data_IF_860017025533
#
_entry.id   IF_860017025533
#
_cell.length_a   1.000
_cell.length_b   1.000
_cell.length_c   1.000
_cell.angle_alpha   90.00
_cell.angle_beta   90.00
_cell.angle_gamma   90.00
#
_symmetry.space_group_name_H-M   'P 1'
#
loop_
_entity.id
_entity.type
_entity.pdbx_description
1 polymer ?
#
# COMPACT_ATOMS: atom_id res chain seq x y z
N UNK A 1 32.76 22.12 21.42
CA UNK A 1 32.44 20.57 21.32
C UNK A 1 30.95 20.33 19.80
N UNK A 2 31.70 19.53 18.88
CA UNK A 2 30.47 18.98 18.27
C UNK A 2 30.30 17.23 18.65
N UNK A 3 28.56 17.04 18.96
CA UNK A 3 28.65 15.87 19.36
C UNK A 3 28.34 15.19 17.75
N UNK A 4 29.87 14.28 16.78
CA UNK A 4 29.47 13.50 15.84
C UNK A 4 29.30 12.07 16.53
N UNK A 5 27.82 11.45 16.57
CA UNK A 5 27.52 10.04 17.42
C UNK A 5 28.22 9.41 15.72
N UNK A 6 29.33 8.95 15.94
CA UNK A 6 29.66 7.40 15.18
C UNK A 6 28.66 6.95 15.07
N UNK A 7 28.31 6.46 13.83
CA UNK A 7 27.44 5.48 12.98
C UNK A 7 28.15 4.19 13.42
N UNK A 8 26.98 3.18 14.24
CA UNK A 8 27.77 1.81 14.57
C UNK A 8 28.20 1.57 12.62
N UNK A 9 29.36 0.77 13.16
CA UNK A 9 29.95 0.00 11.52
C UNK A 9 28.94 -0.79 11.31
N UNK A 10 28.52 -1.18 10.46
CA UNK A 10 27.27 -2.46 9.61
C UNK A 10 28.34 -3.35 8.97
N UNK A 11 28.33 -4.16 9.52
CA UNK A 11 29.05 -5.52 8.97
C UNK A 11 28.54 -6.00 7.63
N UNK A 12 30.29 -6.08 7.09
CA UNK A 12 30.22 -5.81 5.54
C UNK A 12 29.45 -7.21 5.12
N UNK A 13 28.12 -7.35 4.67
CA UNK A 13 27.14 -8.25 4.29
C UNK A 13 28.09 -8.71 3.02
N UNK A 14 27.95 -9.91 2.72
CA UNK A 14 28.31 -11.10 1.44
C UNK A 14 27.77 -10.31 0.52
N UNK A 15 28.54 -10.09 -1.02
CA UNK A 15 28.29 -9.71 -2.06
C UNK A 15 26.81 -10.37 -2.52
N UNK A 16 26.77 -11.19 -2.15
CA UNK A 16 25.55 -12.46 -2.68
C UNK A 16 24.39 -11.76 -1.51
N UNK A 17 24.20 -11.79 -0.39
CA UNK A 17 23.38 -11.06 0.26
C UNK A 17 23.07 -9.60 -0.10
N UNK A 18 23.91 -9.00 -0.42
CA UNK A 18 23.41 -7.68 -1.33
C UNK A 18 22.58 -7.95 -2.11
N UNK A 19 23.02 -8.74 -3.11
CA UNK A 19 22.64 -8.70 -4.10
C UNK A 19 21.29 -9.98 -4.44
N UNK A 20 21.16 -10.56 -3.15
CA UNK A 20 19.78 -11.39 -2.57
C UNK A 20 18.67 -10.17 -2.02
N UNK A 21 19.45 -9.15 -1.40
CA UNK A 21 18.71 -8.06 -0.49
C UNK A 21 18.06 -7.10 -1.63
N UNK A 22 19.20 -6.70 -2.96
CA UNK A 22 18.72 -5.80 -3.77
C UNK A 22 18.05 -6.81 -4.67
N UNK A 23 17.86 -7.90 -5.07
CA UNK A 23 17.30 -8.48 -6.24
C UNK A 23 15.51 -8.60 -5.05
N UNK A 24 15.50 -8.99 -3.91
CA UNK A 24 14.11 -8.64 -2.69
C UNK A 24 13.54 -7.38 -3.39
N UNK A 25 14.53 -6.17 -2.76
CA UNK A 25 14.03 -4.86 -2.98
C UNK A 25 13.79 -4.68 -4.26
N UNK A 26 14.16 -4.66 -5.60
CA UNK A 26 13.57 -4.78 -6.43
C UNK A 26 12.74 -5.87 -6.79
N UNK A 27 12.38 -6.67 -6.68
CA UNK A 27 11.20 -7.87 -6.69
C UNK A 27 10.09 -7.09 -5.91
N UNK A 28 9.97 -6.39 -4.76
CA UNK A 28 8.74 -5.96 -4.17
C UNK A 28 8.76 -4.40 -4.62
N UNK A 29 9.74 -3.83 -5.21
CA UNK A 29 9.15 -2.44 -5.97
C UNK A 29 8.74 -2.85 -7.12
N UNK A 30 8.77 -3.84 -7.91
CA UNK A 30 8.20 -4.63 -9.29
C UNK A 30 6.89 -5.27 -8.71
N UNK A 31 6.62 -6.21 -7.87
CA UNK A 31 5.70 -6.95 -7.47
C UNK A 31 4.39 -6.10 -6.91
N UNK A 32 4.44 -4.59 -6.19
CA UNK A 32 3.22 -3.51 -6.31
C UNK A 32 2.95 -3.25 -7.76
N UNK A 33 3.77 -3.26 -8.94
CA UNK A 33 3.00 -2.91 -10.01
C UNK A 33 2.59 -3.96 -10.90
N UNK A 34 2.47 -4.99 -10.90
CA UNK A 34 1.79 -6.51 -11.52
C UNK A 34 0.72 -6.93 -10.86
N UNK A 35 -0.98 -6.33 -10.68
CA UNK A 35 -2.06 -6.93 -10.14
C UNK A 35 -1.73 -8.83 -10.37
N UNK A 36 -1.79 -9.32 -9.47
CA UNK A 36 -2.20 -10.61 -9.44
C UNK A 36 -2.69 -10.31 -7.70
N UNK A 37 -3.96 -10.20 -7.23
CA UNK A 37 -4.79 -10.72 -6.32
C UNK A 37 -3.89 -11.17 -4.67
N UNK A 38 -3.41 -10.27 -4.24
CA UNK A 38 -2.42 -10.41 -3.14
C UNK A 38 -1.65 -11.68 -2.66
N UNK A 39 -0.89 -12.14 -3.27
CA UNK A 39 0.34 -13.21 -3.22
C UNK A 39 -0.03 -13.09 -1.17
N UNK A 40 -0.67 -14.45 -0.56
CA UNK A 40 -1.96 -14.97 0.13
C UNK A 40 -1.14 -14.24 1.74
N UNK A 41 -2.06 -13.43 2.07
CA UNK A 41 -1.67 -12.30 3.16
C UNK A 41 -0.29 -13.03 4.11
N UNK A 42 -0.69 -14.51 4.27
CA UNK A 42 0.21 -15.22 4.93
C UNK A 42 2.29 -15.03 4.66
N UNK A 43 2.12 -14.32 2.98
CA UNK A 43 3.80 -13.87 2.62
C UNK A 43 3.88 -12.69 2.98
N UNK A 44 2.79 -11.97 2.39
CA UNK A 44 2.97 -10.30 2.37
C UNK A 44 3.04 -9.50 3.74
N UNK A 45 2.79 -10.25 4.47
CA UNK A 45 2.72 -9.42 6.03
C UNK A 45 3.76 -9.99 6.55
N UNK A 46 4.62 -10.88 6.69
CA UNK A 46 6.07 -11.22 7.16
C UNK A 46 7.47 -10.60 6.35
N UNK A 47 6.81 -10.34 4.59
CA UNK A 47 7.62 -9.80 3.85
C UNK A 47 7.99 -8.18 4.30
N UNK A 48 6.41 -7.21 4.41
CA UNK A 48 6.53 -6.28 5.24
C UNK A 48 7.71 -5.63 6.05
N UNK A 49 7.09 -6.57 7.74
CA UNK A 49 7.95 -6.58 8.61
C UNK A 49 9.39 -6.98 8.58
N UNK A 50 9.87 -8.05 7.83
CA UNK A 50 11.00 -7.83 7.31
C UNK A 50 11.90 -6.53 6.62
N UNK A 51 11.06 -6.35 5.48
CA UNK A 51 11.26 -4.85 4.76
C UNK A 51 11.75 -3.59 5.99
N UNK A 52 11.11 -3.75 7.28
CA UNK A 52 11.10 -2.43 8.32
C UNK A 52 11.95 -3.02 9.33
N UNK A 53 12.07 -3.94 9.94
CA UNK A 53 13.36 -4.33 10.49
C UNK A 53 14.42 -4.85 10.41
N UNK A 54 14.45 -5.40 9.51
CA UNK A 54 15.62 -6.16 9.09
C UNK A 54 16.15 -5.62 8.19
N UNK A 55 16.00 -4.88 6.89
CA UNK A 55 16.51 -4.25 5.77
C UNK A 55 16.28 -2.56 6.20
N UNK A 56 15.92 -2.20 7.38
CA UNK A 56 15.40 -1.07 7.63
C UNK A 56 14.93 0.04 6.81
N UNK A 57 14.23 -0.58 6.04
CA UNK A 57 13.57 0.53 5.02
C UNK A 57 12.86 1.99 5.47
N UNK A 58 13.19 2.84 4.65
CA UNK A 58 12.34 4.24 5.51
C UNK A 58 11.17 4.55 5.24
N UNK A 59 10.15 3.53 4.16
CA UNK A 59 9.14 3.29 4.19
C UNK A 59 8.91 2.35 3.14
N UNK A 60 7.43 1.67 3.68
CA UNK A 60 7.02 0.32 2.71
C UNK A 60 5.48 0.55 2.36
N UNK A 61 5.53 1.10 0.95
CA UNK A 61 3.91 1.29 0.47
C UNK A 61 3.56 0.32 -0.38
N UNK A 62 1.87 -0.06 0.08
CA UNK A 62 1.28 -1.12 -0.67
C UNK A 62 0.11 -0.46 -1.43
N UNK A 63 0.03 -0.88 -3.08
CA UNK A 63 -0.70 -0.60 -3.86
C UNK A 63 -1.15 -2.15 -4.14
N UNK A 64 -2.94 -1.58 -3.86
CA UNK A 64 -3.75 -2.58 -3.96
C UNK A 64 -5.22 -2.12 -4.61
N UNK A 65 -5.68 -2.73 -5.17
CA UNK A 65 -7.28 -2.68 -5.18
C UNK A 65 -8.27 -2.75 -4.21
N UNK A 66 -7.78 -3.08 -2.61
CA UNK A 66 -8.90 -2.82 -1.80
C UNK A 66 -9.94 -4.61 -1.69
N UNK A 67 -9.93 -4.96 -2.42
CA UNK A 67 -11.15 -6.14 -2.49
C UNK A 67 -10.51 -7.09 -1.84
N UNK A 68 -9.27 -7.63 -1.49
CA UNK A 68 -9.21 -8.66 -0.08
C UNK A 68 -8.17 -8.48 1.04
N UNK A 69 -8.31 -7.01 1.20
CA UNK A 69 -7.73 -6.29 2.47
C UNK A 69 -8.42 -6.17 3.42
N UNK A 70 -8.05 -7.15 4.51
CA UNK A 70 -9.05 -7.55 5.84
C UNK A 70 -8.75 -6.65 7.37
N UNK A 71 -9.22 -6.22 8.04
CA UNK A 71 -8.88 -5.46 9.26
C UNK A 71 -7.89 -6.06 10.36
N UNK A 72 -8.01 -7.50 10.27
CA UNK A 72 -7.11 -8.24 10.59
C UNK A 72 -5.38 -8.03 10.39
N UNK A 73 -5.39 -7.65 8.77
CA UNK A 73 -4.01 -8.12 8.29
C UNK A 73 -3.56 -6.46 8.60
N UNK A 74 -4.50 -5.20 8.85
CA UNK A 74 -3.72 -3.77 8.95
C UNK A 74 -3.27 -4.41 10.63
N UNK A 75 -4.73 -4.99 11.21
CA UNK A 75 -3.97 -4.44 12.64
C UNK A 75 -2.24 -5.23 13.20
N UNK A 76 -2.68 -6.69 12.87
CA UNK A 76 -1.31 -7.47 12.62
C UNK A 76 0.16 -6.53 11.99
N UNK A 77 -0.20 -6.21 10.59
CA UNK A 77 1.03 -5.93 10.17
C UNK A 77 1.17 -4.29 9.60
N UNK A 78 -0.07 -3.10 10.25
CA UNK A 78 0.33 -1.78 10.05
C UNK A 78 1.11 -1.46 10.52
N UNK A 79 1.45 -1.59 11.53
CA UNK A 79 2.86 -1.22 12.13
C UNK A 79 4.05 -0.59 11.48
N UNK A 80 4.14 -1.72 10.51
CA UNK A 80 5.35 -1.79 9.36
C UNK A 80 5.05 -1.11 8.01
N UNK A 81 3.80 -0.78 7.69
CA UNK A 81 3.31 -0.06 6.46
C UNK A 81 3.02 1.64 6.79
N UNK A 82 3.95 2.34 6.20
CA UNK A 82 3.99 3.53 6.21
C UNK A 82 2.58 3.86 5.09
N UNK A 83 2.49 3.81 4.68
CA UNK A 83 1.14 3.83 2.90
C UNK A 83 0.66 2.89 2.46
N UNK A 84 -0.93 3.05 2.40
CA UNK A 84 -1.70 2.25 1.74
C UNK A 84 -2.40 2.48 0.46
N UNK A 85 -2.01 2.71 -0.53
CA UNK A 85 -2.50 3.14 -1.55
C UNK A 85 -3.69 2.15 -2.25
N UNK A 86 -5.00 2.63 -2.43
CA UNK A 86 -5.72 2.16 -2.98
C UNK A 86 -6.64 2.55 -4.28
N UNK A 87 -6.56 1.68 -5.06
CA UNK A 87 -7.21 2.17 -6.69
C UNK A 87 -8.56 1.96 -6.57
N UNK A 88 -8.79 3.28 -6.78
CA UNK A 88 -10.54 3.43 -6.74
C UNK A 88 -10.80 4.45 -8.07
N UNK A 89 -11.41 3.91 -8.92
CA UNK A 89 -11.39 4.70 -10.21
C UNK A 89 -12.59 5.59 -10.75
N UNK A 90 -13.94 5.30 -9.88
CA UNK A 90 -14.90 5.78 -9.81
C UNK A 90 -15.37 5.44 -8.48
N UNK A 91 -16.59 6.12 -8.01
CA UNK A 91 -17.25 5.95 -6.98
C UNK A 91 -18.84 5.51 -7.42
N UNK A 92 -19.26 5.19 -8.00
CA UNK A 92 -20.06 4.42 -8.67
C UNK A 92 -19.96 3.38 -9.25
N UNK A 93 -20.35 2.17 -8.36
CA UNK A 93 -20.22 0.90 -8.67
C UNK A 93 -20.53 0.33 -10.16
N UNK A 94 -21.35 0.88 -10.88
CA UNK A 94 -22.22 0.49 -12.26
C UNK A 94 -20.31 0.82 -12.91
N UNK A 95 -19.87 2.07 -12.48
CA UNK A 95 -19.14 2.80 -13.92
C UNK A 95 -17.98 2.12 -13.35
N UNK A 96 -17.66 1.71 -12.11
CA UNK A 96 -16.44 0.56 -12.06
C UNK A 96 -16.30 -1.05 -12.75
N UNK A 97 -17.39 -1.48 -12.07
CA UNK A 97 -17.89 -2.43 -13.30
C UNK A 97 -17.97 -2.36 -14.69
N UNK A 98 -18.02 -1.40 -15.50
CA UNK A 98 -17.93 -0.70 -16.75
C UNK A 98 -16.49 -0.81 -16.75
N UNK A 99 -15.56 -0.13 -16.12
CA UNK A 99 -14.30 -0.32 -16.57
C UNK A 99 -13.78 -1.22 -15.72
N UNK A 100 -14.30 -2.43 -15.60
CA UNK A 100 -13.25 -3.58 -15.37
C UNK A 100 -13.13 -3.68 -13.83
N UNK A 101 -13.42 -2.84 -12.96
CA UNK A 101 -12.88 -3.32 -11.56
C UNK A 101 -14.44 -3.41 -10.58
N UNK A 102 -13.65 -4.24 -10.00
CA UNK A 102 -14.99 -5.32 -9.06
C UNK A 102 -16.34 -5.64 -9.55
N UNK A 103 -16.99 -6.07 -8.86
CA UNK A 103 -18.28 -6.80 -8.96
C UNK A 103 -19.24 -5.72 -7.97
N UNK A 104 -19.20 -4.75 -8.02
CA UNK A 104 -20.36 -4.07 -6.74
C UNK A 104 -20.36 -3.92 -5.36
N UNK A 105 -18.47 -4.11 -4.76
CA UNK A 105 -18.65 -3.44 -3.40
C UNK A 105 -17.14 -2.97 -3.39
N UNK A 106 -16.94 -2.00 -3.96
CA UNK A 106 -15.55 -1.90 -3.94
C UNK A 106 -15.67 -0.35 -3.15
N UNK A 107 -16.55 0.64 -3.31
CA UNK A 107 -17.01 1.88 -2.88
C UNK A 107 -17.14 1.34 -1.01
N UNK A 108 -17.82 1.06 -0.58
CA UNK A 108 -18.11 0.72 0.56
C UNK A 108 -16.71 -0.50 1.18
N UNK A 109 -16.09 -1.03 0.70
CA UNK A 109 -14.75 -1.65 1.01
C UNK A 109 -13.68 -0.46 0.94
N UNK A 110 -13.22 0.17 0.31
CA UNK A 110 -12.49 1.69 0.41
C UNK A 110 -12.96 2.36 1.34
N UNK A 111 -13.97 3.20 2.07
CA UNK A 111 -14.09 3.53 3.22
C UNK A 111 -14.18 2.79 4.62
N UNK A 112 -14.17 1.35 4.73
CA UNK A 112 -13.42 0.62 5.81
C UNK A 112 -11.83 0.04 5.76
N UNK A 113 -11.14 0.49 4.60
CA UNK A 113 -9.79 0.46 4.37
C UNK A 113 -9.31 2.34 5.04
N UNK A 114 -10.09 2.51 4.47
CA UNK A 114 -9.58 4.05 5.09
C UNK A 114 -9.79 4.39 6.53
N UNK A 115 -10.73 4.10 7.44
CA UNK A 115 -10.99 3.61 8.47
C UNK A 115 -10.07 3.22 9.03
N UNK A 116 -9.51 1.90 8.52
CA UNK A 116 -8.66 1.19 9.23
C UNK A 116 -7.33 1.21 9.20
N UNK A 117 -7.37 2.18 7.92
CA UNK A 117 -5.74 3.04 8.06
C UNK A 117 -5.32 4.12 9.47
N UNK A 118 -6.52 4.93 9.43
CA UNK A 118 -6.68 5.90 10.44
C UNK A 118 -6.30 5.38 11.75
N UNK A 119 -7.07 4.17 12.17
CA UNK A 119 -6.79 3.25 13.44
C UNK A 119 -5.48 2.64 13.86
N UNK A 120 -4.96 2.70 12.84
CA UNK A 120 -3.47 2.08 12.57
C UNK A 120 -2.45 3.11 12.41
N UNK A 121 -2.56 4.40 12.03
CA UNK A 121 -1.67 5.36 11.91
C UNK A 121 -0.83 5.13 10.55
N UNK A 122 -1.23 4.39 9.59
CA UNK A 122 -1.10 4.21 7.82
C UNK A 122 -1.47 5.24 7.18
N UNK A 123 -0.57 5.82 6.20
CA UNK A 123 -0.92 7.03 5.30
C UNK A 123 -2.10 6.33 4.37
N UNK A 124 -3.10 6.55 3.66
CA UNK A 124 -4.40 6.22 2.99
C UNK A 124 -3.83 7.11 2.51
N UNK A 125 -3.72 6.59 0.67
CA UNK A 125 -3.70 7.11 -0.79
C UNK A 125 -4.97 6.78 -1.50
N UNK A 126 -5.74 7.58 -2.28
CA UNK A 126 -6.39 7.36 -3.43
C UNK A 126 -5.28 7.35 -4.69
N UNK A 127 -5.65 5.99 -5.57
CA UNK A 127 -5.60 6.17 -6.68
C UNK A 127 -6.37 6.23 -8.06
N UNK A 128 -6.41 7.16 -8.60
CA UNK A 128 -7.51 7.30 -9.52
C UNK A 128 -6.97 6.96 -11.10
N UNK A 129 -7.76 6.26 -12.08
CA UNK A 129 -7.07 6.45 -13.20
C UNK A 129 -8.45 7.31 -14.36
N UNK A 130 -8.26 8.25 -15.09
CA UNK A 130 -9.14 8.95 -15.02
C UNK A 130 -9.40 8.50 -16.94
N UNK A 131 -10.42 7.76 -16.93
CA UNK A 131 -10.90 7.62 -18.16
C UNK A 131 -12.46 7.77 -19.12
N UNK A 132 -12.83 7.76 -20.11
CA UNK A 132 -13.45 8.13 -20.70
C UNK A 132 -15.40 7.45 -20.31
N UNK A 133 -15.18 6.96 -19.08
CA UNK A 133 -16.47 6.07 -18.47
C UNK A 133 -16.43 7.09 -17.26
N UNK A 134 -15.07 8.13 -16.78
CA UNK A 134 -15.75 8.77 -14.93
C UNK A 134 -14.91 10.14 -15.34
N UNK A 135 -14.44 10.52 -16.57
CA UNK A 135 -14.00 12.32 -16.80
C UNK A 135 -14.86 13.25 -16.48
N UNK A 136 -16.25 12.85 -16.60
CA UNK A 136 -17.11 13.51 -15.93
C UNK A 136 -17.85 13.38 -14.39
N UNK A 137 -17.37 12.85 -13.82
CA UNK A 137 -17.58 12.29 -12.28
C UNK A 137 -16.82 13.51 -11.66
N UNK A 138 -18.15 13.59 -10.55
CA UNK A 138 -17.45 15.00 -9.49
C UNK A 138 -17.17 13.98 -8.24
N UNK A 139 -15.55 13.85 -8.18
CA UNK A 139 -15.60 12.81 -6.89
C UNK A 139 -15.21 13.82 -5.53
N UNK A 140 -15.46 15.15 -5.82
CA UNK A 140 -14.77 15.84 -4.50
C UNK A 140 -15.59 15.71 -3.24
N UNK A 141 -16.66 15.28 -3.59
CA UNK A 141 -17.76 15.40 -2.07
C UNK A 141 -17.09 14.40 -1.45
N UNK A 142 -16.83 12.72 -1.93
CA UNK A 142 -16.84 11.51 -1.38
C UNK A 142 -14.81 11.71 -1.21
N UNK A 143 -14.17 12.22 -2.10
CA UNK A 143 -12.61 12.74 -1.50
C UNK A 143 -12.25 13.24 -0.39
N UNK A 144 -13.48 14.31 -0.25
CA UNK A 144 -13.37 15.25 1.00
C UNK A 144 -13.98 14.19 2.12
N UNK A 145 -14.73 13.37 2.33
CA UNK A 145 -14.80 12.22 3.50
C UNK A 145 -13.65 11.74 3.53
N UNK A 146 -12.86 10.57 2.49
CA UNK A 146 -11.89 10.19 2.50
C UNK A 146 -11.00 10.61 2.88
N UNK A 147 -10.50 12.05 3.20
CA UNK A 147 -9.53 12.26 3.76
C UNK A 147 -8.04 11.54 3.45
N UNK A 148 -7.79 11.51 1.89
CA UNK A 148 -6.54 10.54 2.07
C UNK A 148 -5.11 11.49 1.53
N UNK A 149 -4.11 10.72 2.71
CA UNK A 149 -3.18 11.65 3.00
C UNK A 149 -2.83 12.55 2.06
N UNK A 150 -1.82 13.79 2.08
CA UNK A 150 -1.28 14.43 0.92
C UNK A 150 -0.02 14.70 0.93
#
# INVERSE_FOLDING_TARGET
MPLFRSFPDIPAQSSQQIALSLTILLSIIMSVLLSWSLQSAKFLGPMIQYCKEELFLESVTIVTNGSLVKRDFLERYGRFIDILAVSCDSFNEQTNIEIGRGKGDQVPQLFRIAEWCRENGIKFILNTVVCNLNYQEDMNPLVEMLRPFR
#
